data_IF_605273649428
#
_entry.id   IF_605273649428
#
_cell.length_a   1.000
_cell.length_b   1.000
_cell.length_c   1.000
_cell.angle_alpha   90.00
_cell.angle_beta   90.00
_cell.angle_gamma   90.00
#
_symmetry.space_group_name_H-M   'P 1'
#
loop_
_entity.id
_entity.type
_entity.pdbx_description
1 polymer ?
#
# COMPACT_ATOMS: atom_id res chain seq x y z
N UNK A 1 33.12 -7.47 -29.30
CA UNK A 1 32.29 -6.51 -29.12
C UNK A 1 31.90 -7.17 -27.08
N UNK A 2 32.64 -7.21 -26.31
CA UNK A 2 32.71 -7.90 -25.17
C UNK A 2 31.01 -7.38 -24.49
N UNK A 3 30.56 -8.40 -24.60
CA UNK A 3 29.22 -8.40 -23.76
C UNK A 3 28.69 -8.21 -22.47
N UNK A 4 29.29 -7.27 -21.69
CA UNK A 4 28.80 -7.24 -19.88
C UNK A 4 27.76 -7.91 -19.31
N UNK A 5 28.08 -9.50 -18.99
CA UNK A 5 27.29 -10.12 -18.36
C UNK A 5 26.30 -9.55 -17.07
N UNK A 6 27.11 -8.63 -16.30
CA UNK A 6 26.88 -8.06 -15.57
C UNK A 6 26.02 -6.82 -15.66
N UNK A 7 25.83 -6.06 -16.16
CA UNK A 7 24.77 -4.70 -16.75
C UNK A 7 24.04 -5.61 -17.78
N UNK A 8 23.94 -6.61 -18.22
CA UNK A 8 22.69 -7.25 -18.72
C UNK A 8 21.77 -8.42 -18.26
N UNK A 9 22.40 -9.29 -18.50
CA UNK A 9 21.20 -10.52 -17.67
C UNK A 9 21.72 -10.71 -16.07
N UNK A 10 23.07 -10.17 -15.81
CA UNK A 10 23.22 -9.83 -14.27
C UNK A 10 21.94 -8.67 -13.96
N UNK A 11 21.73 -7.71 -14.23
CA UNK A 11 20.82 -6.76 -14.11
C UNK A 11 19.38 -7.44 -14.05
N UNK A 12 18.98 -8.06 -14.81
CA UNK A 12 18.00 -8.82 -15.46
C UNK A 12 17.19 -9.75 -14.05
N UNK A 13 18.53 -10.48 -13.88
CA UNK A 13 18.18 -11.55 -12.68
C UNK A 13 18.22 -10.83 -11.10
N UNK A 14 18.83 -9.93 -11.20
CA UNK A 14 18.84 -8.38 -9.66
C UNK A 14 16.86 -8.34 -9.80
N UNK A 15 16.85 -8.01 -10.90
CA UNK A 15 15.15 -7.42 -11.02
C UNK A 15 14.02 -8.78 -10.83
N UNK A 16 14.72 -9.58 -11.48
CA UNK A 16 13.75 -10.75 -11.18
C UNK A 16 13.73 -11.40 -9.84
N UNK A 17 14.60 -11.02 -8.87
CA UNK A 17 14.80 -11.22 -7.30
C UNK A 17 13.68 -10.61 -6.92
N UNK A 18 14.20 -9.35 -7.02
CA UNK A 18 13.66 -8.11 -6.40
C UNK A 18 11.27 -8.50 -6.63
N UNK A 19 11.44 -8.72 -7.91
CA UNK A 19 9.75 -9.26 -8.52
C UNK A 19 9.39 -10.33 -7.72
N UNK A 20 9.84 -11.23 -7.40
CA UNK A 20 9.88 -12.72 -6.80
C UNK A 20 9.48 -12.48 -5.56
N UNK A 21 10.07 -11.57 -4.37
CA UNK A 21 9.52 -10.59 -3.07
C UNK A 21 8.61 -10.01 -3.41
N UNK A 22 8.76 -9.23 -4.46
CA UNK A 22 7.16 -8.36 -4.13
C UNK A 22 6.25 -9.11 -4.55
N UNK A 23 6.03 -10.19 -5.51
CA UNK A 23 5.20 -11.05 -5.87
C UNK A 23 4.46 -11.87 -4.68
N UNK A 24 5.41 -12.16 -3.60
CA UNK A 24 4.99 -12.73 -2.27
C UNK A 24 4.25 -11.74 -1.25
N UNK A 25 4.77 -10.68 -1.87
CA UNK A 25 3.81 -9.84 -1.07
C UNK A 25 1.92 -9.29 -1.82
N UNK A 26 2.48 -9.40 -3.42
CA UNK A 26 1.15 -9.39 -3.66
C UNK A 26 0.06 -10.81 -3.31
N UNK A 27 0.60 -11.67 -3.16
CA UNK A 27 0.13 -13.08 -2.89
C UNK A 27 -0.54 -12.96 -1.65
N UNK A 28 0.11 -12.69 -0.35
CA UNK A 28 -0.41 -12.17 0.72
C UNK A 28 -1.34 -11.33 1.05
N UNK A 29 -1.35 -10.30 -0.16
CA UNK A 29 -2.20 -9.04 -0.03
C UNK A 29 -3.79 -9.74 -0.41
N UNK A 30 -3.48 -10.57 -1.46
CA UNK A 30 -4.79 -11.11 -2.48
C UNK A 30 -5.75 -12.36 -0.92
N UNK A 31 -4.79 -13.20 -0.44
CA UNK A 31 -5.03 -13.68 0.74
C UNK A 31 -6.06 -13.08 1.98
N UNK A 32 -5.25 -11.78 2.09
CA UNK A 32 -6.05 -11.37 3.16
C UNK A 32 -7.00 -10.59 2.58
N UNK A 33 -7.66 -10.36 1.30
CA UNK A 33 -8.46 -9.50 0.92
C UNK A 33 -9.77 -10.77 1.01
N UNK A 34 -9.29 -11.76 0.15
CA UNK A 34 -10.53 -12.70 0.29
C UNK A 34 -10.83 -13.36 1.66
N UNK A 35 -9.75 -13.19 2.94
CA UNK A 35 -10.05 -13.33 4.21
C UNK A 35 -10.87 -12.52 4.96
N UNK A 36 -10.42 -11.12 4.49
CA UNK A 36 -10.79 -9.97 5.22
C UNK A 36 -12.68 -9.45 4.76
N UNK A 37 -12.64 -9.65 3.54
CA UNK A 37 -14.18 -9.48 2.49
C UNK A 37 -15.05 -10.05 2.19
N UNK A 38 -15.82 -11.03 2.92
CA UNK A 38 -16.05 -12.32 2.27
C UNK A 38 -17.90 -11.58 1.74
N UNK A 39 -17.95 -10.58 2.18
CA UNK A 39 -19.26 -10.12 1.68
C UNK A 39 -18.94 -8.35 0.55
N UNK A 40 -17.95 -8.87 -0.26
CA UNK A 40 -17.81 -7.82 -1.13
C UNK A 40 -18.14 -8.14 -2.78
N UNK A 41 -18.95 -7.38 -3.50
CA UNK A 41 -19.36 -7.67 -4.48
C UNK A 41 -18.35 -8.99 -5.31
N UNK A 42 -19.34 -9.55 -6.27
CA UNK A 42 -18.24 -10.72 -6.96
C UNK A 42 -17.43 -10.17 -8.21
N UNK A 43 -17.62 -8.50 -8.74
CA UNK A 43 -16.91 -8.19 -9.27
C UNK A 43 -15.48 -7.48 -9.25
N UNK A 44 -15.65 -7.12 -7.50
CA UNK A 44 -14.45 -6.88 -7.16
C UNK A 44 -13.55 -8.06 -6.59
N UNK A 45 -14.23 -9.07 -6.51
CA UNK A 45 -13.78 -10.89 -5.95
C UNK A 45 -12.61 -11.06 -7.17
N UNK A 46 -13.20 -11.00 -8.32
CA UNK A 46 -12.89 -10.83 -9.81
C UNK A 46 -11.78 -10.47 -10.35
N UNK A 47 -12.08 -8.90 -9.81
CA UNK A 47 -10.85 -7.91 -10.08
C UNK A 47 -9.62 -8.75 -9.17
N UNK A 48 -9.91 -8.90 -8.06
CA UNK A 48 -8.77 -9.41 -7.26
C UNK A 48 -8.08 -10.90 -7.68
N UNK A 49 -8.64 -11.48 -8.19
CA UNK A 49 -8.48 -12.70 -8.89
C UNK A 49 -7.79 -12.79 -10.00
N UNK A 50 -8.13 -11.94 -11.07
CA UNK A 50 -7.39 -11.55 -12.50
C UNK A 50 -6.28 -10.89 -12.03
N UNK A 51 -6.12 -9.81 -10.94
CA UNK A 51 -4.58 -9.35 -11.22
C UNK A 51 -3.91 -10.22 -10.47
N UNK A 52 -4.22 -11.30 -9.78
CA UNK A 52 -3.47 -12.08 -9.19
C UNK A 52 -3.00 -13.01 -10.07
N UNK A 53 -4.08 -13.73 -10.93
CA UNK A 53 -3.72 -14.65 -12.34
C UNK A 53 -2.71 -13.51 -13.16
N UNK A 54 -2.87 -12.86 -13.35
CA UNK A 54 -1.78 -12.23 -14.46
C UNK A 54 -0.65 -11.70 -13.67
N UNK A 55 -0.51 -11.28 -12.33
CA UNK A 55 0.72 -11.41 -11.73
C UNK A 55 1.61 -12.43 -12.06
N UNK A 56 0.85 -13.83 -11.57
CA UNK A 56 1.22 -15.02 -11.73
C UNK A 56 1.95 -15.59 -13.31
N UNK A 57 1.27 -15.55 -14.00
CA UNK A 57 1.84 -15.35 -15.26
C UNK A 57 2.79 -14.56 -15.87
N UNK A 58 2.93 -13.58 -15.23
CA UNK A 58 3.90 -12.59 -15.76
C UNK A 58 5.62 -13.33 -14.62
N UNK A 59 5.20 -13.94 -13.52
CA UNK A 59 6.22 -14.79 -12.30
C UNK A 59 6.98 -15.84 -13.44
N UNK A 60 5.62 -16.34 -14.27
CA UNK A 60 6.11 -17.33 -14.97
C UNK A 60 6.99 -17.26 -16.76
N UNK A 61 6.08 -16.64 -16.95
CA UNK A 61 7.38 -15.79 -18.30
C UNK A 61 8.45 -15.21 -18.08
N UNK A 62 8.74 -14.40 -16.81
CA UNK A 62 9.77 -13.60 -16.54
C UNK A 62 11.01 -15.86 -16.37
N UNK A 63 10.24 -16.27 -15.17
CA UNK A 63 11.33 -17.41 -14.87
C UNK A 63 11.56 -18.31 -16.01
N UNK A 64 10.21 -17.98 -17.11
CA UNK A 64 10.59 -19.20 -18.11
C UNK A 64 12.31 -18.13 -18.77
N UNK A 65 11.87 -16.97 -19.09
CA UNK A 65 13.22 -16.14 -19.79
C UNK A 65 14.50 -15.97 -19.12
N UNK A 66 14.05 -16.00 -17.81
CA UNK A 66 15.55 -16.13 -16.68
C UNK A 66 16.01 -17.50 -17.22
N UNK A 67 15.77 -18.84 -17.32
CA UNK A 67 16.01 -20.05 -17.32
C UNK A 67 16.50 -20.17 -18.91
N UNK A 68 15.79 -19.51 -19.68
CA UNK A 68 16.33 -19.66 -20.99
C UNK A 68 18.01 -19.13 -21.46
N UNK A 69 17.93 -17.73 -20.52
CA UNK A 69 19.40 -17.16 -20.90
C UNK A 69 20.14 -17.75 -19.87
N UNK A 70 20.01 -17.90 -18.74
CA UNK A 70 21.01 -18.27 -17.68
C UNK A 70 21.74 -19.56 -17.53
N UNK A 71 20.15 -20.18 -18.46
CA UNK A 71 20.90 -21.90 -17.92
C UNK A 71 21.12 -22.66 -20.03
N UNK A 72 19.57 -22.63 -19.99
CA UNK A 72 19.28 -23.68 -21.51
C UNK A 72 20.40 -22.48 -22.40
N UNK A 73 20.23 -21.32 -22.92
CA UNK A 73 20.84 -20.71 -23.64
C UNK A 73 22.72 -20.53 -23.58
N UNK A 74 23.12 -20.37 -22.16
CA UNK A 74 24.61 -20.29 -21.31
C UNK A 74 25.76 -20.81 -22.24
N UNK A 75 26.78 -20.19 -22.75
CA UNK A 75 27.55 -19.58 -23.60
C UNK A 75 27.10 -19.91 -24.78
N UNK A 76 25.94 -19.79 -25.56
CA UNK A 76 25.13 -19.41 -27.01
C UNK A 76 25.37 -18.13 -27.37
N UNK A 77 25.88 -17.14 -28.27
CA UNK A 77 25.90 -16.04 -28.20
C UNK A 77 24.94 -15.56 -29.00
N UNK A 78 24.25 -16.45 -30.10
CA UNK A 78 22.88 -16.35 -30.93
C UNK A 78 21.39 -16.03 -29.81
N UNK A 79 21.88 -16.92 -28.58
CA UNK A 79 20.68 -16.46 -27.57
C UNK A 79 21.04 -15.20 -26.80
N UNK A 80 22.04 -15.29 -26.95
CA UNK A 80 22.36 -13.68 -25.66
C UNK A 80 21.91 -12.28 -27.00
N UNK A 81 21.69 -12.45 -28.10
CA UNK A 81 21.67 -11.18 -28.94
C UNK A 81 19.97 -10.72 -29.43
N UNK A 82 18.92 -11.99 -29.18
CA UNK A 82 18.29 -11.62 -29.29
C UNK A 82 16.93 -11.96 -28.04
N UNK A 83 16.24 -11.35 -28.13
CA UNK A 83 14.74 -11.13 -27.34
C UNK A 83 14.25 -12.56 -27.17
N UNK A 84 13.75 -13.21 -26.45
CA UNK A 84 12.88 -14.49 -26.22
C UNK A 84 11.43 -13.92 -25.81
N UNK A 85 10.54 -14.91 -27.03
CA UNK A 85 9.25 -14.30 -27.08
C UNK A 85 8.53 -14.02 -25.12
N UNK A 86 9.12 -15.03 -24.35
CA UNK A 86 8.36 -14.89 -22.91
C UNK A 86 8.80 -12.86 -22.43
N UNK A 87 9.86 -13.00 -22.95
CA UNK A 87 10.17 -11.51 -21.99
C UNK A 87 9.40 -10.62 -22.55
N UNK A 88 9.30 -10.92 -24.04
CA UNK A 88 8.09 -9.52 -24.45
C UNK A 88 7.02 -9.45 -24.25
N UNK A 89 6.54 -11.17 -23.95
CA UNK A 89 4.98 -11.48 -23.46
C UNK A 89 5.06 -10.88 -21.86
N UNK A 90 5.89 -10.94 -21.28
CA UNK A 90 5.51 -10.46 -19.75
C UNK A 90 5.78 -8.57 -19.59
N UNK A 91 6.34 -7.99 -20.85
CA UNK A 91 5.90 -6.86 -20.58
C UNK A 91 4.72 -6.46 -20.99
N UNK A 92 4.55 -7.36 -22.08
CA UNK A 92 2.52 -7.05 -22.17
C UNK A 92 1.49 -7.24 -21.38
N UNK A 93 2.15 -8.21 -20.04
CA UNK A 93 1.44 -8.66 -18.50
C UNK A 93 1.76 -7.48 -18.16
N UNK A 94 2.81 -7.10 -18.06
CA UNK A 94 2.84 -5.68 -16.65
C UNK A 94 1.70 -4.51 -17.66
N UNK A 95 1.93 -4.48 -18.98
CA UNK A 95 0.61 -3.09 -19.95
C UNK A 95 -0.69 -3.89 -19.19
N UNK A 96 -0.91 -4.67 -19.29
CA UNK A 96 -2.52 -5.39 -19.26
C UNK A 96 -2.51 -4.93 -17.53
N UNK A 97 -1.62 -4.95 -16.80
CA UNK A 97 -2.07 -5.00 -15.35
C UNK A 97 -1.74 -3.49 -14.67
N UNK A 98 -1.12 -2.61 -15.08
CA UNK A 98 -1.17 -1.16 -15.60
C UNK A 98 -2.26 -0.81 -15.80
N UNK A 99 -2.68 -1.50 -17.22
CA UNK A 99 -3.98 -0.97 -17.98
C UNK A 99 -5.57 -0.93 -17.27
N UNK A 100 -5.69 -2.36 -16.35
CA UNK A 100 -6.66 -2.60 -15.25
C UNK A 100 -6.72 -1.67 -14.14
N UNK A 101 -5.69 -1.39 -13.20
CA UNK A 101 -5.24 -0.70 -12.36
C UNK A 101 -5.94 0.55 -12.45
N UNK A 102 -5.53 1.72 -13.57
CA UNK A 102 -5.62 2.84 -13.53
C UNK A 102 -6.96 2.64 -14.03
N UNK A 103 -7.60 1.66 -14.79
CA UNK A 103 -9.04 2.12 -15.03
C UNK A 103 -9.99 1.72 -13.78
N UNK A 104 -9.38 0.77 -12.93
CA UNK A 104 -10.48 1.22 -12.07
C UNK A 104 -10.27 2.02 -11.39
N UNK A 105 -9.11 2.78 -10.86
CA UNK A 105 -9.14 4.07 -10.49
C UNK A 105 -9.51 5.09 -11.44
N UNK A 106 -10.15 4.86 -12.43
CA UNK A 106 -10.33 6.22 -13.21
C UNK A 106 -12.30 5.74 -12.79
N UNK A 107 -12.66 4.68 -12.77
CA UNK A 107 -14.06 4.50 -12.53
C UNK A 107 -14.07 4.72 -11.05
N UNK A 108 -13.40 4.88 -10.43
CA UNK A 108 -13.52 5.21 -8.66
C UNK A 108 -13.22 6.38 -8.88
N UNK A 109 -12.91 7.53 -9.83
CA UNK A 109 -12.81 9.04 -9.58
C UNK A 109 -14.42 9.39 -10.31
N UNK A 110 -14.63 8.75 -11.55
CA UNK A 110 -16.01 8.94 -11.94
C UNK A 110 -17.17 8.46 -11.17
N UNK A 111 -17.28 7.84 -10.19
CA UNK A 111 -18.23 7.73 -8.74
C UNK A 111 -18.10 8.53 -7.96
N UNK A 112 -16.51 9.29 -7.88
CA UNK A 112 -16.70 9.99 -6.62
C UNK A 112 -17.01 11.86 -7.22
N UNK A 113 -16.60 11.71 -8.21
CA UNK A 113 -16.78 13.16 -9.04
C UNK A 113 -18.47 13.80 -8.76
N UNK A 114 -18.53 14.97 -8.57
CA UNK A 114 -19.64 15.48 -8.94
C UNK A 114 -20.08 16.05 -10.08
N UNK A 115 -21.27 15.71 -10.17
CA UNK A 115 -22.18 15.61 -12.08
C UNK A 115 -21.34 16.94 -12.90
N UNK A 116 -21.39 18.06 -12.69
CA UNK A 116 -21.16 18.79 -13.50
C UNK A 116 -19.76 18.73 -14.48
N UNK A 117 -18.67 18.25 -13.69
CA UNK A 117 -17.23 17.93 -13.83
C UNK A 117 -17.22 16.60 -14.22
N UNK A 118 -17.80 15.59 -13.73
CA UNK A 118 -17.45 13.97 -13.98
C UNK A 118 -16.84 13.46 -14.70
N UNK A 119 -18.14 13.83 -16.23
CA UNK A 119 -17.57 13.39 -17.78
C UNK A 119 -16.70 13.86 -18.33
N UNK A 120 -15.98 15.17 -17.93
CA UNK A 120 -15.03 16.02 -18.48
C UNK A 120 -13.44 15.57 -17.92
N UNK A 121 -13.67 15.05 -16.84
CA UNK A 121 -12.77 14.50 -16.10
C UNK A 121 -12.38 13.25 -16.03
N UNK A 122 -13.43 12.35 -16.19
CA UNK A 122 -12.89 11.22 -16.58
C UNK A 122 -12.92 10.95 -17.83
N UNK A 123 -13.14 11.92 -18.86
CA UNK A 123 -12.86 11.87 -20.44
C UNK A 123 -11.15 11.85 -20.48
N UNK A 124 -10.71 12.95 -19.63
CA UNK A 124 -9.78 13.45 -19.93
C UNK A 124 -8.16 12.59 -19.42
N UNK A 125 -8.98 11.79 -18.09
CA UNK A 125 -8.00 10.64 -17.58
C UNK A 125 -8.04 9.20 -18.15
N UNK A 126 -9.16 9.18 -18.78
CA UNK A 126 -9.02 7.42 -19.94
C UNK A 126 -8.82 7.69 -20.85
N UNK A 127 -9.07 9.17 -21.61
CA UNK A 127 -8.22 8.83 -23.01
C UNK A 127 -6.55 8.47 -22.67
N UNK A 128 -5.77 9.50 -21.64
CA UNK A 128 -4.61 9.16 -21.31
C UNK A 128 -4.37 7.75 -20.95
N UNK A 129 -5.08 7.25 -20.35
CA UNK A 129 -4.98 5.42 -19.49
C UNK A 129 -5.02 4.68 -20.90
N UNK A 130 -5.94 5.08 -22.01
CA UNK A 130 -6.24 4.36 -23.09
C UNK A 130 -4.72 5.00 -23.98
N UNK A 131 -4.40 5.96 -23.63
CA UNK A 131 -3.16 6.24 -24.87
C UNK A 131 -2.38 5.38 -24.34
N UNK A 132 -1.80 5.44 -23.29
CA UNK A 132 -0.80 4.94 -21.98
C UNK A 132 -0.76 3.14 -22.77
N UNK A 133 -2.23 2.61 -22.96
CA UNK A 133 -2.19 1.28 -23.08
C UNK A 133 -1.66 0.80 -24.55
N UNK A 134 -2.44 1.85 -25.25
CA UNK A 134 -1.89 2.02 -27.04
C UNK A 134 -0.62 1.98 -27.53
N UNK A 135 -0.24 2.91 -26.56
CA UNK A 135 1.64 3.48 -26.97
C UNK A 135 2.28 1.90 -26.50
N UNK A 136 1.59 0.89 -24.75
CA UNK A 136 2.36 0.08 -24.68
C UNK A 136 2.57 -1.07 -25.68
N UNK A 137 1.20 -1.14 -25.78
CA UNK A 137 0.77 -2.25 -27.17
C UNK A 137 1.94 -2.26 -28.61
N UNK A 138 1.94 -0.85 -28.52
CA UNK A 138 3.00 -0.83 -29.99
C UNK A 138 4.20 -1.32 -29.49
N UNK A 139 4.94 -0.54 -28.23
CA UNK A 139 6.18 -1.14 -27.78
C UNK A 139 6.76 -2.75 -28.16
N UNK A 140 5.81 -3.57 -27.77
CA UNK A 140 5.21 -5.03 -27.39
C UNK A 140 5.55 -5.42 -28.73
N UNK A 141 4.71 -4.88 -29.55
CA UNK A 141 4.85 -5.38 -31.10
C UNK A 141 6.17 -5.11 -31.51
N UNK A 142 6.41 -3.87 -31.61
CA UNK A 142 7.91 -3.51 -31.72
C UNK A 142 9.31 -4.09 -31.39
N UNK A 143 8.93 -4.57 -30.52
CA UNK A 143 10.03 -5.66 -29.55
C UNK A 143 9.70 -7.49 -30.28
N UNK A 144 8.88 -7.60 -30.85
CA UNK A 144 8.43 -8.56 -31.50
C UNK A 144 9.22 -8.26 -32.90
N UNK A 145 8.67 -7.82 -33.52
CA UNK A 145 8.97 -7.47 -34.74
C UNK A 145 10.93 -7.39 -35.11
N UNK A 146 11.64 -6.22 -33.63
CA UNK A 146 12.81 -6.16 -33.69
C UNK A 146 13.36 -6.97 -32.68
N UNK A 147 13.64 -8.08 -32.91
CA UNK A 147 14.08 -9.29 -31.65
C UNK A 147 15.41 -8.85 -31.42
N UNK A 148 15.80 -7.94 -31.73
CA UNK A 148 17.47 -8.35 -31.62
C UNK A 148 17.85 -6.82 -31.06
N UNK A 149 18.45 -7.11 -29.28
CA UNK A 149 18.67 -6.44 -28.43
C UNK A 149 19.67 -5.06 -29.05
N UNK A 150 20.53 -4.90 -29.87
CA UNK A 150 20.87 -3.91 -30.10
C UNK A 150 20.10 -2.96 -31.55
N UNK A 151 18.76 -3.33 -31.19
CA UNK A 151 18.21 -2.91 -32.27
C UNK A 151 17.04 -2.13 -31.30
N UNK A 152 17.15 -2.08 -30.13
CA UNK A 152 15.83 -1.56 -29.33
C UNK A 152 15.90 -0.13 -29.30
N UNK A 153 17.37 0.71 -29.26
CA UNK A 153 17.27 1.86 -29.65
C UNK A 153 16.61 2.93 -30.93
N UNK A 154 16.15 1.93 -31.75
CA UNK A 154 15.47 2.06 -32.77
C UNK A 154 14.07 2.58 -32.37
N UNK A 155 13.59 2.09 -31.60
CA UNK A 155 11.91 2.06 -30.66
C UNK A 155 11.81 2.83 -30.20
N UNK A 156 13.07 3.43 -29.51
CA UNK A 156 13.17 4.37 -28.34
C UNK A 156 12.50 5.69 -28.36
N UNK A 157 12.52 6.36 -29.58
CA UNK A 157 11.80 7.38 -29.68
C UNK A 157 10.61 7.63 -30.48
N UNK A 158 10.38 6.33 -31.27
CA UNK A 158 8.86 5.91 -32.02
C UNK A 158 8.01 5.50 -31.27
N UNK A 159 8.36 4.79 -29.91
CA UNK A 159 7.29 3.75 -28.68
C UNK A 159 7.56 3.96 -27.72
N UNK A 160 8.88 3.34 -26.73
CA UNK A 160 9.12 3.56 -25.67
C UNK A 160 9.11 5.17 -24.64
N UNK A 161 9.43 5.64 -25.57
CA UNK A 161 9.33 7.60 -24.76
C UNK A 161 7.79 7.62 -24.87
N UNK A 162 7.14 8.05 -25.77
CA UNK A 162 5.67 7.88 -25.68
C UNK A 162 5.00 7.31 -24.52
N UNK A 163 5.39 5.94 -24.65
CA UNK A 163 4.30 4.86 -23.82
C UNK A 163 5.27 5.33 -22.27
N UNK A 164 6.39 5.50 -21.91
CA UNK A 164 6.71 6.18 -20.20
C UNK A 164 6.38 7.42 -20.20
N UNK A 165 6.45 8.56 -20.69
CA UNK A 165 5.52 9.85 -20.39
C UNK A 165 4.01 9.86 -20.56
N UNK A 166 3.18 8.54 -21.13
CA UNK A 166 2.17 8.59 -20.30
C UNK A 166 1.37 7.88 -19.39
N UNK A 167 2.59 6.68 -19.29
CA UNK A 167 2.19 6.21 -17.61
C UNK A 167 2.35 7.07 -16.84
N UNK A 168 3.49 7.97 -16.73
CA UNK A 168 3.80 9.29 -15.47
C UNK A 168 2.79 9.90 -15.75
N UNK A 169 2.36 10.23 -16.94
CA UNK A 169 0.89 11.51 -16.74
C UNK A 169 -0.41 10.65 -16.66
N UNK A 170 -0.66 9.50 -16.84
CA UNK A 170 -1.66 8.86 -16.18
C UNK A 170 -2.02 8.81 -14.72
N UNK A 171 -0.85 7.95 -14.21
CA UNK A 171 -0.63 8.54 -12.62
C UNK A 171 -0.40 9.42 -12.00
N UNK A 172 0.45 10.25 -12.34
CA UNK A 172 -0.18 12.01 -11.95
C UNK A 172 -1.97 12.72 -12.33
N UNK A 173 -2.64 12.21 -13.34
CA UNK A 173 -3.70 12.90 -13.52
C UNK A 173 -4.66 11.96 -12.09
N UNK A 174 -4.56 10.57 -12.29
CA UNK A 174 -5.03 9.48 -11.38
C UNK A 174 -4.98 9.83 -10.41
N UNK A 175 -3.73 10.14 -9.35
CA UNK A 175 -3.32 10.61 -8.31
C UNK A 175 -3.87 12.34 -7.44
N UNK A 176 -3.98 13.08 -8.47
CA UNK A 176 -4.18 14.44 -8.11
C UNK A 176 -6.04 14.44 -8.09
N UNK A 177 -6.74 13.94 -9.56
CA UNK A 177 -7.97 13.87 -8.88
C UNK A 177 -8.29 12.96 -8.14
N UNK A 178 -7.72 12.28 -7.59
CA UNK A 178 -8.43 11.21 -6.05
C UNK A 178 -7.99 11.97 -5.02
N UNK A 179 -6.96 12.86 -4.63
CA UNK A 179 -6.57 13.64 -4.03
C UNK A 179 -7.42 14.86 -3.71
N UNK A 180 -7.93 15.36 -5.27
CA UNK A 180 -8.89 16.90 -5.08
C UNK A 180 -10.20 16.47 -4.52
N UNK A 181 -10.86 15.17 -5.35
CA UNK A 181 -11.84 14.42 -4.96
C UNK A 181 -12.31 14.22 -3.59
N UNK A 182 -11.28 13.34 -3.38
CA UNK A 182 -11.12 12.93 -1.57
C UNK A 182 -11.49 13.91 -0.66
N UNK A 183 -10.46 15.17 -0.49
CA UNK A 183 -10.52 16.52 0.07
C UNK A 183 -11.52 16.90 -0.19
N UNK A 184 -12.17 17.14 -1.22
CA UNK A 184 -13.72 17.69 -1.15
C UNK A 184 -14.96 16.43 -0.35
N UNK A 185 -14.59 15.58 -0.73
CA UNK A 185 -15.56 14.73 0.07
C UNK A 185 -15.53 14.68 1.39
N UNK A 186 -14.97 15.63 2.48
CA UNK A 186 -14.45 15.70 3.95
C UNK A 186 -16.44 16.15 4.51
N UNK A 187 -16.54 15.54 5.76
CA UNK A 187 -17.62 15.57 6.27
C UNK A 187 -17.30 16.09 7.72
N UNK A 188 -18.60 16.52 8.47
CA UNK A 188 -18.31 17.10 9.32
C UNK A 188 -18.25 15.85 10.19
N UNK A 189 -17.73 14.77 9.81
CA UNK A 189 -17.84 13.65 10.79
C UNK A 189 -16.20 13.44 11.20
N UNK A 190 -14.95 13.28 12.21
CA UNK A 190 -14.16 13.29 12.16
C UNK A 190 -13.41 12.05 11.83
N UNK A 191 -14.43 10.96 12.04
CA UNK A 191 -14.14 9.34 11.95
C UNK A 191 -13.56 9.45 10.51
N UNK A 192 -14.74 9.85 9.69
CA UNK A 192 -14.57 9.89 7.86
C UNK A 192 -13.46 10.89 7.49
N UNK A 193 -13.60 11.90 8.13
CA UNK A 193 -12.42 12.75 7.47
C UNK A 193 -10.80 12.00 7.73
N UNK A 194 -10.59 11.53 8.63
CA UNK A 194 -9.39 10.34 8.99
C UNK A 194 -9.34 9.37 8.34
N UNK A 195 -10.59 8.76 7.63
CA UNK A 195 -10.56 7.78 7.23
C UNK A 195 -10.33 8.35 5.33
N UNK A 196 -10.82 9.46 5.04
CA UNK A 196 -10.14 10.37 4.02
C UNK A 196 -8.72 10.41 3.85
N UNK A 197 -8.36 10.87 4.85
CA UNK A 197 -6.82 11.03 5.16
C UNK A 197 -5.55 10.15 4.54
N UNK A 198 -5.74 8.89 5.53
CA UNK A 198 -5.29 7.96 5.00
C UNK A 198 -5.60 7.42 3.73
N UNK A 199 -7.05 7.53 3.07
CA UNK A 199 -6.98 7.06 1.36
C UNK A 199 -6.16 8.17 0.40
N UNK A 200 -5.94 8.87 0.71
CA UNK A 200 -5.17 10.17 0.26
C UNK A 200 -3.99 9.69 0.36
N UNK A 201 -3.30 9.87 1.83
CA UNK A 201 -1.80 9.05 1.30
C UNK A 201 -1.74 7.90 1.07
N UNK A 202 -2.53 6.92 0.97
CA UNK A 202 -2.02 5.70 0.13
C UNK A 202 -2.24 5.59 -1.25
N UNK A 203 -3.20 6.56 -1.82
CA UNK A 203 -3.56 7.26 -3.12
C UNK A 203 -1.76 7.84 -3.80
N UNK A 204 -1.54 9.11 -2.56
CA UNK A 204 0.28 9.50 -2.77
C UNK A 204 0.88 8.87 -2.87
N UNK A 205 1.55 8.24 -2.04
CA UNK A 205 2.34 7.06 -1.89
C UNK A 205 2.43 5.84 -3.00
N UNK A 206 1.31 5.31 -3.64
CA UNK A 206 1.19 4.44 -4.68
C UNK A 206 1.40 5.13 -6.02
N UNK A 207 1.31 6.29 -6.15
CA UNK A 207 1.46 7.23 -7.62
C UNK A 207 2.66 7.62 -7.34
N UNK A 208 3.43 8.05 -6.33
CA UNK A 208 4.78 8.45 -5.95
C UNK A 208 5.67 7.01 -6.27
N UNK A 209 5.31 6.15 -6.06
CA UNK A 209 5.99 5.05 -6.29
C UNK A 209 6.37 4.43 -7.41
N UNK A 210 5.15 4.10 -8.32
CA UNK A 210 5.02 4.06 -9.83
C UNK A 210 5.25 4.89 -10.41
N UNK A 211 5.34 5.98 -10.56
CA UNK A 211 5.70 7.35 -11.09
C UNK A 211 7.38 7.22 -10.96
N UNK A 212 8.21 7.10 -9.93
CA UNK A 212 9.09 7.01 -9.58
C UNK A 212 9.86 5.99 -10.37
N UNK A 213 9.57 4.66 -10.56
CA UNK A 213 10.23 3.69 -11.10
C UNK A 213 9.79 3.85 -12.40
N UNK A 214 8.65 4.39 -12.98
CA UNK A 214 8.67 5.04 -14.80
C UNK A 214 9.14 5.87 -14.97
N UNK A 215 9.66 6.95 -13.85
CA UNK A 215 10.74 7.72 -14.65
C UNK A 215 12.23 7.14 -14.61
N UNK A 216 12.39 6.48 -13.57
CA UNK A 216 14.13 5.62 -13.07
C UNK A 216 14.33 4.61 -14.66
N UNK A 217 13.28 4.24 -15.34
CA UNK A 217 12.90 3.08 -16.48
C UNK A 217 13.34 3.71 -17.64
N UNK A 218 12.58 4.71 -18.13
CA UNK A 218 12.56 5.79 -19.20
C UNK A 218 14.04 6.17 -19.14
N UNK A 219 14.78 6.59 -18.10
CA UNK A 219 15.58 7.53 -17.89
C UNK A 219 17.12 6.32 -17.84
N UNK A 220 16.65 5.55 -17.38
CA UNK A 220 17.68 4.00 -17.75
C UNK A 220 17.40 4.02 -19.31
N UNK A 221 16.80 3.82 -19.73
CA UNK A 221 16.48 3.39 -21.66
C UNK A 221 17.15 4.38 -21.79
N UNK A 222 17.60 5.66 -21.99
CA UNK A 222 17.85 6.74 -22.35
C UNK A 222 19.04 6.74 -22.99
N UNK A 223 19.69 6.59 -21.38
CA UNK A 223 20.63 6.58 -20.94
C UNK A 223 21.80 5.63 -21.34
N UNK A 224 21.39 4.22 -20.88
CA UNK A 224 21.80 3.23 -20.98
C UNK A 224 20.65 2.26 -22.01
N UNK A 225 21.00 2.24 -23.52
CA UNK A 225 20.12 1.62 -24.45
C UNK A 225 20.52 0.07 -24.58
N UNK A 226 21.49 0.06 -23.99
CA UNK A 226 22.32 -1.20 -24.58
C UNK A 226 22.16 -2.37 -22.87
N UNK A 227 22.22 -1.89 -21.95
CA UNK A 227 21.67 -2.48 -20.97
C UNK A 227 20.58 -3.20 -20.29
N UNK A 228 20.58 -4.01 -19.55
CA UNK A 228 18.98 -4.36 -19.29
C UNK A 228 18.29 -4.42 -18.03
N UNK A 229 19.36 -3.19 -17.42
CA UNK A 229 18.31 -2.64 -16.18
C UNK A 229 16.84 -2.20 -16.11
N UNK A 230 16.86 -1.28 -17.83
CA UNK A 230 15.04 -1.22 -17.89
C UNK A 230 14.47 -2.45 -17.98
N UNK A 231 14.67 -4.05 -18.40
CA UNK A 231 13.72 -5.01 -18.31
C UNK A 231 13.75 -5.43 -16.81
N UNK A 232 15.14 -5.20 -15.97
CA UNK A 232 14.55 -5.15 -14.65
C UNK A 232 14.08 -4.12 -13.98
N UNK A 233 13.68 -3.10 -14.41
CA UNK A 233 12.57 -2.02 -13.81
C UNK A 233 11.47 -2.48 -14.15
N UNK A 234 11.06 -2.68 -15.62
CA UNK A 234 9.97 -3.35 -16.16
C UNK A 234 8.98 -4.48 -15.43
N UNK A 235 10.35 -5.31 -15.13
CA UNK A 235 9.43 -6.42 -14.25
C UNK A 235 8.97 -6.43 -12.60
N UNK A 236 9.48 -5.24 -12.10
CA UNK A 236 9.58 -4.69 -10.69
C UNK A 236 7.90 -3.85 -11.46
N UNK A 237 7.47 -2.63 -11.90
CA UNK A 237 6.65 -1.98 -12.36
C UNK A 237 5.33 -2.88 -12.32
N UNK A 238 5.24 -3.60 -13.05
CA UNK A 238 3.69 -4.32 -12.98
C UNK A 238 3.51 -4.86 -11.55
N UNK A 239 4.15 -5.48 -10.97
CA UNK A 239 3.97 -5.34 -9.21
C UNK A 239 3.30 -4.35 -8.76
N UNK A 240 3.80 -3.34 -8.77
CA UNK A 240 3.44 -2.51 -8.01
C UNK A 240 1.93 -1.65 -8.49
N UNK A 241 2.00 -1.87 -9.80
CA UNK A 241 0.63 -1.70 -10.22
C UNK A 241 -0.04 -2.95 -9.10
N UNK A 242 0.05 -3.45 -9.49
CA UNK A 242 -1.08 -4.78 -8.54
C UNK A 242 -1.28 -5.08 -6.98
N UNK A 243 0.11 -4.58 -6.24
CA UNK A 243 0.56 -4.29 -5.01
C UNK A 243 -0.42 -2.83 -4.73
N UNK A 244 -0.35 -1.56 -5.62
CA UNK A 244 -1.18 -1.34 -5.01
C UNK A 244 -2.65 -0.60 -5.30
N UNK A 245 -2.92 -1.46 -5.95
CA UNK A 245 -4.61 -1.83 -6.22
C UNK A 245 -4.86 -2.85 -4.94
N UNK A 246 -4.23 -3.92 -5.18
CA UNK A 246 -4.72 -4.75 -3.67
C UNK A 246 -4.54 -3.77 -2.34
N UNK A 247 -3.89 -3.27 -2.19
CA UNK A 247 -3.47 -2.27 -0.99
C UNK A 247 -4.50 -1.08 -0.71
N UNK A 248 -4.93 -0.86 -1.67
CA UNK A 248 -6.31 0.21 -1.89
C UNK A 248 -7.43 -0.51 -1.31
N UNK A 249 -7.90 -1.78 -1.91
CA UNK A 249 -9.01 -2.29 -1.24
C UNK A 249 -8.62 -2.90 -0.35
N UNK A 250 -7.66 -3.30 0.26
CA UNK A 250 -7.43 -4.33 1.57
C UNK A 250 -7.32 -2.71 2.88
N UNK A 251 -6.84 -1.46 2.40
CA UNK A 251 -7.27 -0.66 3.26
C UNK A 251 -7.81 -0.41 3.73
N UNK A 252 -9.39 -0.87 3.55
CA UNK A 252 -10.79 -0.32 4.12
C UNK A 252 -11.09 -1.40 5.73
N UNK A 253 -10.20 -2.66 6.48
CA UNK A 253 -10.05 -2.65 7.14
C UNK A 253 -9.47 -2.65 7.90
N UNK A 254 -7.90 -2.09 7.25
CA UNK A 254 -6.79 -1.49 8.03
C UNK A 254 -7.34 -0.14 8.78
N UNK A 255 -8.07 0.56 8.28
CA UNK A 255 -8.95 1.89 8.74
C UNK A 255 -9.89 1.61 9.87
N UNK A 256 -10.84 0.78 9.56
CA UNK A 256 -11.45 0.05 10.72
C UNK A 256 -11.26 -0.20 12.10
N UNK A 257 -9.98 -1.33 11.69
CA UNK A 257 -9.42 -1.63 12.95
C UNK A 257 -8.13 -0.68 13.80
N UNK A 258 -7.26 -0.01 13.04
CA UNK A 258 -6.87 1.15 14.01
C UNK A 258 -7.66 2.29 14.32
N UNK A 259 -9.16 2.58 13.93
CA UNK A 259 -10.15 3.45 14.32
C UNK A 259 -10.75 2.83 15.98
N UNK A 260 -11.20 1.65 16.15
CA UNK A 260 -11.46 0.76 17.39
C UNK A 260 -10.27 0.70 18.39
N UNK A 261 -9.16 0.38 17.77
CA UNK A 261 -8.33 1.02 18.89
C UNK A 261 -7.58 2.19 19.28
N UNK A 262 -8.12 2.72 18.67
CA UNK A 262 -7.66 4.38 19.03
C UNK A 262 -9.05 4.69 20.20
N UNK A 263 -10.01 4.29 19.79
CA UNK A 263 -11.60 4.64 20.64
C UNK A 263 -11.45 3.84 21.85
N UNK A 264 -10.77 2.66 21.95
CA UNK A 264 -10.56 1.70 23.10
C UNK A 264 -9.95 2.48 24.20
N UNK A 265 -8.39 3.06 23.36
CA UNK A 265 -6.89 3.60 24.03
C UNK A 265 -7.70 4.97 24.71
N UNK A 266 -8.86 5.65 24.25
CA UNK A 266 -9.43 6.90 24.38
C UNK A 266 -10.58 6.48 25.74
N UNK A 267 -11.63 5.58 25.33
CA UNK A 267 -12.08 5.49 26.70
C UNK A 267 -11.35 4.78 27.93
N UNK A 268 -10.40 4.17 27.73
CA UNK A 268 -9.58 3.67 28.99
C UNK A 268 -9.01 4.71 29.40
N UNK A 269 -8.42 6.06 28.70
CA UNK A 269 -7.99 7.25 29.14
C UNK A 269 -9.13 7.66 29.67
N UNK A 270 -10.08 8.39 29.38
CA UNK A 270 -10.92 9.07 29.91
C UNK A 270 -11.66 8.40 31.38
N UNK A 271 -11.68 6.85 31.13
CA UNK A 271 -12.01 6.15 32.62
C UNK A 271 -10.87 6.30 33.57
N UNK A 272 -9.93 6.33 32.88
CA UNK A 272 -8.37 6.34 34.25
C UNK A 272 -8.23 7.74 34.51
N UNK A 273 -8.72 8.86 33.91
CA UNK A 273 -9.00 10.30 34.17
C UNK A 273 -9.87 10.62 35.10
N UNK A 274 -11.11 10.11 34.78
CA UNK A 274 -12.35 10.09 35.72
C UNK A 274 -12.28 9.45 36.92
N UNK A 275 -11.81 8.45 37.23
CA UNK A 275 -11.54 7.93 38.29
C UNK A 275 -10.29 8.73 38.99
N UNK A 276 -9.32 8.73 38.58
CA UNK A 276 -8.40 9.82 38.73
C UNK A 276 -8.79 10.81 39.83
N UNK A 277 -9.75 11.95 38.94
CA UNK A 277 -10.47 12.99 39.23
C UNK A 277 -11.39 12.71 41.04
N UNK A 278 -12.18 11.61 40.48
CA UNK A 278 -13.06 11.18 41.50
C UNK A 278 -12.29 10.94 42.93
N UNK A 279 -10.99 10.25 43.13
CA UNK A 279 -10.32 9.98 43.71
C UNK A 279 -9.65 11.04 44.31
N UNK A 280 -8.93 12.01 43.66
CA UNK A 280 -8.61 13.49 43.76
C UNK A 280 -9.88 14.61 44.74
N UNK A 281 -11.03 14.42 44.32
CA UNK A 281 -12.79 14.98 45.13
C UNK A 281 -12.86 14.23 46.11
N UNK A 282 -12.53 13.27 46.57
CA UNK A 282 -12.70 12.22 47.35
C UNK A 282 -11.65 12.46 48.44
N UNK A 283 -10.83 12.68 47.98
CA UNK A 283 -9.04 12.98 49.26
C UNK A 283 -9.24 14.37 49.55
N UNK A 284 -10.08 15.64 48.68
CA UNK A 284 -10.42 16.96 49.10
C UNK A 284 -11.74 16.66 50.40
N UNK A 285 -12.48 16.02 49.65
CA UNK A 285 -13.74 16.12 50.61
C UNK A 285 -13.53 15.79 52.11
N UNK A 286 -12.58 14.60 52.48
CA UNK A 286 -11.96 14.13 53.99
C UNK A 286 -10.75 15.35 54.47
N UNK A 287 -10.43 15.50 53.40
CA UNK A 287 -9.66 16.72 54.00
C UNK A 287 -10.26 17.73 54.48
N UNK A 288 -11.61 18.42 54.00
CA UNK A 288 -12.11 19.56 54.69
C UNK A 288 -13.11 18.97 56.04
N UNK A 289 -13.38 17.73 55.67
CA UNK A 289 -13.84 17.08 56.89
C UNK A 289 -12.89 16.95 58.12
N UNK A 290 -12.08 16.48 57.94
CA UNK A 290 -11.14 16.46 58.86
C UNK A 290 -10.84 17.79 59.11
N UNK A 291 -10.79 19.32 58.69
CA UNK A 291 -10.16 20.54 59.06
C UNK A 291 -11.23 20.72 59.61
N UNK A 292 -12.80 20.57 59.60
CA UNK A 292 -14.42 21.26 60.00
C UNK A 292 -14.44 20.23 61.36
N UNK A 293 -13.37 19.35 61.61
CA UNK A 293 -13.63 18.91 63.02
C UNK A 293 -12.24 18.79 63.74
N UNK A 294 -11.35 20.20 63.57
CA UNK A 294 -10.28 20.16 64.20
C UNK A 294 -10.75 21.79 64.75
N UNK A 295 -11.56 22.71 64.47
CA UNK A 295 -11.89 23.59 64.69
C UNK A 295 -12.26 24.13 65.80
N UNK A 296 -13.00 23.76 67.10
CA UNK A 296 -13.25 23.80 68.79
C UNK A 296 -13.26 22.86 69.69
N UNK A 297 -12.32 23.09 70.18
CA UNK A 297 -11.71 22.77 71.61
C UNK A 297 -10.74 23.26 72.27
N UNK A 298 -11.73 24.57 72.99
CA UNK A 298 -10.51 25.59 74.20
C UNK A 298 -11.32 25.38 75.25
N UNK A 299 -11.62 24.46 76.50
CA UNK A 299 -11.38 24.67 77.59
C UNK A 299 -12.10 23.51 78.51
N UNK A 300 -11.36 23.43 79.77
CA UNK A 300 -12.28 22.79 80.79
C UNK A 300 -12.10 21.43 81.41
N UNK A 301 -10.83 21.54 82.19
CA UNK A 301 -10.95 20.49 82.92
C UNK A 301 -12.23 19.53 83.63
N UNK A 302 -12.32 18.14 83.43
CA UNK A 302 -12.54 17.25 84.55
C UNK A 302 -11.71 15.83 84.76
N UNK A 303 -11.78 15.29 85.70
CA UNK A 303 -11.39 13.66 86.48
C UNK A 303 -11.93 12.87 86.07
N UNK A 304 -11.38 11.54 86.12
CA UNK A 304 -11.77 9.95 86.70
C UNK A 304 -10.95 9.20 85.33
N UNK A 305 -10.43 8.47 85.67
CA UNK A 305 -10.04 7.57 86.91
C UNK A 305 -10.73 6.12 86.72
N UNK A 306 -10.53 5.00 85.63
CA UNK A 306 -10.78 3.95 86.13
C UNK A 306 -10.83 2.78 84.75
N UNK A 307 -9.98 1.57 85.48
CA UNK A 307 -9.86 0.34 84.67
C UNK A 307 -9.32 -0.03 82.94
N UNK A 308 -8.18 -0.68 82.77
CA UNK A 308 -7.54 -2.30 83.22
C UNK A 308 -8.37 -3.32 82.82
N UNK A 309 -7.72 -4.09 82.05
CA UNK A 309 -7.87 -4.93 81.63
C UNK A 309 -8.06 -5.62 80.23
N UNK A 310 -6.87 -5.86 79.94
CA UNK A 310 -6.31 -7.82 79.39
C UNK A 310 -6.74 -7.90 77.82
N UNK A 311 -5.73 -8.63 76.78
CA UNK A 311 -5.01 -9.80 77.00
C UNK A 311 -6.36 -10.42 76.25
N UNK A 312 -6.03 -11.29 74.94
CA UNK A 312 -5.20 -12.12 74.21
C UNK A 312 -5.40 -12.22 73.03
N UNK A 313 -5.28 -12.32 71.83
CA UNK A 313 -4.27 -13.51 70.93
C UNK A 313 -5.13 -14.91 70.70
N UNK A 314 -5.61 -14.81 69.72
CA UNK A 314 -4.97 -16.42 69.08
C UNK A 314 -5.96 -16.35 67.58
N UNK A 315 -5.17 -16.66 66.29
CA UNK A 315 -4.36 -16.96 65.90
C UNK A 315 -5.65 -18.15 64.85
N UNK A 316 -5.68 -17.82 63.36
CA UNK A 316 -4.83 -19.10 62.13
C UNK A 316 -6.77 -19.61 62.04
N UNK A 317 -6.17 -20.23 60.40
CA UNK A 317 -6.33 -21.34 59.84
C UNK A 317 -7.69 -21.10 58.69
N UNK A 318 -6.98 -21.35 57.46
CA UNK A 318 -7.61 -22.31 56.58
C UNK A 318 -8.30 -22.32 55.57
N UNK A 319 -7.75 -22.57 53.79
CA UNK A 319 -8.42 -23.24 53.20
C UNK A 319 -8.97 -22.53 51.78
N UNK A 320 -8.17 -22.67 50.11
CA UNK A 320 -8.48 -23.16 49.33
C UNK A 320 -9.65 -23.93 49.21
N UNK A 321 -10.46 -23.47 47.93
CA UNK A 321 -10.35 -24.10 46.72
C UNK A 321 -10.22 -22.84 45.82
#
# INVERSE_FOLDING_TARGET
>A
MEIDLGDTFGAMLIGALITMAVYGITTLQMYFYYMHYPKDSLGLKFLVALIWILDTLHVILMCHAMHFYLITGFGNPKALVNGTWSLYTSIAINILMAFISQFYFTVKIYHLSPPKVKIWLTGVIGLSVVAHFCFGIETVVFFFLKKEFARLKEVLFESVLPFGILAIASDIFIALALCILLHGSRSDFVETNNLINKLIVIAINRCVLTSAVAVIEVIVFVILPQSFYTFAFDFIIGKLYANSLLATLNARRMLQAQEYSVSITGELTTDFQMASMATYQGTNDSIIRTRSRGGVARRGLGIRVGDVGKEEMSSSTTQEI
#
